data_IF_475291211922
#
_entry.id   IF_475291211922
#
_cell.length_a   1.000
_cell.length_b   1.000
_cell.length_c   1.000
_cell.angle_alpha   90.00
_cell.angle_beta   90.00
_cell.angle_gamma   90.00
#
_symmetry.space_group_name_H-M   'P 1'
#
loop_
_entity.id
_entity.type
_entity.pdbx_description
1 polymer ?
#
# COMPACT_ATOMS: atom_id res chain seq x y z
N UNK A 1 11.95 9.89 -12.30
CA UNK A 1 11.07 10.12 -10.95
C UNK A 1 10.57 11.43 -10.95
N UNK A 2 9.96 12.40 -11.83
CA UNK A 2 10.11 13.59 -11.76
C UNK A 2 8.46 13.50 -12.08
N UNK A 3 7.64 12.87 -11.62
CA UNK A 3 6.05 12.86 -11.17
C UNK A 3 5.63 12.81 -9.74
N UNK A 4 6.82 12.56 -8.85
CA UNK A 4 6.60 12.55 -7.22
C UNK A 4 6.55 13.96 -6.54
N UNK A 5 5.91 14.26 -5.81
CA UNK A 5 5.70 15.34 -5.44
C UNK A 5 6.94 15.45 -4.24
N UNK A 6 7.25 16.39 -4.29
CA UNK A 6 8.93 17.01 -3.95
C UNK A 6 8.50 17.65 -2.27
N UNK A 7 7.93 17.55 -1.86
CA UNK A 7 7.20 18.49 -0.46
C UNK A 7 7.26 16.69 0.39
N UNK A 8 7.58 15.94 -0.15
CA UNK A 8 7.49 14.58 0.62
C UNK A 8 9.04 13.76 0.63
N UNK A 9 9.68 13.00 1.24
CA UNK A 9 11.02 12.59 0.90
C UNK A 9 10.32 11.29 0.13
N UNK A 10 11.17 11.20 -0.82
CA UNK A 10 10.98 10.22 -2.15
C UNK A 10 10.74 8.87 -1.83
N UNK A 11 11.48 8.50 -0.71
CA UNK A 11 11.77 6.50 0.13
C UNK A 11 11.68 7.31 1.97
N UNK A 12 10.76 7.09 2.75
CA UNK A 12 11.15 6.90 3.94
C UNK A 12 10.34 5.52 4.51
N UNK A 13 11.16 5.06 5.49
CA UNK A 13 10.99 4.30 6.42
C UNK A 13 10.05 4.86 7.57
N UNK A 14 8.92 3.94 7.97
CA UNK A 14 8.47 4.08 9.19
C UNK A 14 7.77 3.20 10.10
N UNK A 15 7.76 2.51 10.93
CA UNK A 15 6.98 1.68 12.32
C UNK A 15 6.10 2.01 12.37
N UNK A 16 5.34 1.23 12.04
CA UNK A 16 3.76 0.71 12.39
C UNK A 16 3.96 0.28 14.10
N UNK A 17 3.33 1.24 15.02
CA UNK A 17 3.20 0.84 16.79
C UNK A 17 2.22 -0.01 16.71
N UNK A 18 1.14 -0.60 15.99
CA UNK A 18 0.42 -1.29 16.08
C UNK A 18 0.66 -2.52 16.00
N UNK A 19 1.40 -2.81 14.60
CA UNK A 19 1.72 -4.15 13.97
C UNK A 19 3.50 -4.31 14.14
N UNK A 20 3.69 -3.37 14.65
CA UNK A 20 5.73 -3.48 15.07
C UNK A 20 6.39 -3.70 13.75
N UNK A 21 5.83 -3.43 12.58
CA UNK A 21 5.97 -3.96 10.99
C UNK A 21 6.93 -2.11 10.30
N UNK A 22 7.70 -2.75 9.33
CA UNK A 22 8.35 -1.97 8.56
C UNK A 22 7.45 -1.49 7.31
N UNK A 23 7.09 -0.32 7.55
CA UNK A 23 6.08 0.20 6.61
C UNK A 23 7.11 1.23 5.49
N UNK A 24 7.20 1.10 4.09
CA UNK A 24 7.24 2.22 3.10
C UNK A 24 6.63 3.21 3.18
N UNK A 25 7.16 4.20 3.46
CA UNK A 25 6.39 5.53 3.87
C UNK A 25 6.86 6.63 2.67
N UNK A 26 7.21 8.11 2.30
CA UNK A 26 7.09 8.72 1.54
C UNK A 26 6.31 9.08 0.45
N UNK A 27 6.91 9.90 -0.45
CA UNK A 27 5.89 9.94 -2.18
C UNK A 27 5.93 8.73 -2.45
N UNK A 28 6.78 7.58 -2.73
CA UNK A 28 6.73 6.53 -3.55
C UNK A 28 5.11 5.60 -2.78
N UNK A 29 5.46 5.43 -1.66
CA UNK A 29 4.48 4.86 -0.66
C UNK A 29 3.28 5.50 -0.77
N UNK A 30 2.91 6.60 -0.69
CA UNK A 30 2.02 7.27 -1.15
C UNK A 30 1.46 6.87 -2.57
N UNK A 31 2.28 7.19 -3.88
CA UNK A 31 2.03 7.12 -4.98
C UNK A 31 1.74 5.32 -5.29
N UNK A 32 2.35 4.60 -4.71
CA UNK A 32 2.15 3.05 -4.71
C UNK A 32 0.33 2.74 -3.82
N UNK A 33 0.33 3.39 -2.76
CA UNK A 33 -1.17 3.08 -2.54
C UNK A 33 -2.42 3.67 -3.21
N UNK A 34 -1.80 5.18 -3.86
CA UNK A 34 -3.04 5.64 -4.61
C UNK A 34 -3.04 4.69 -6.02
N UNK A 35 -1.99 4.24 -6.48
CA UNK A 35 -2.36 3.44 -8.12
C UNK A 35 -3.25 2.07 -7.51
N UNK A 36 -3.02 1.25 -6.48
CA UNK A 36 -3.29 0.30 -5.83
C UNK A 36 -5.17 0.46 -5.54
N UNK A 37 -5.24 1.67 -5.36
CA UNK A 37 -7.22 2.17 -5.04
C UNK A 37 -7.30 2.17 -6.65
N UNK A 38 -6.54 2.83 -7.41
CA UNK A 38 -6.95 3.21 -8.87
C UNK A 38 -7.15 2.41 -9.29
N UNK A 39 -6.25 0.74 -9.27
CA UNK A 39 -6.54 -0.52 -9.97
C UNK A 39 -7.67 -1.03 -9.13
N UNK A 40 -8.25 -0.38 -7.67
CA UNK A 40 -9.19 -1.65 -7.49
C UNK A 40 -8.60 -2.42 -6.74
N UNK A 41 -7.42 -2.72 -6.30
CA UNK A 41 -6.90 -3.70 -5.55
C UNK A 41 -7.15 -3.75 -4.10
N UNK A 42 -7.40 -2.61 -3.88
CA UNK A 42 -8.17 -1.90 -2.32
C UNK A 42 -8.60 -1.31 -2.11
N UNK A 43 -9.78 -1.16 -1.68
CA UNK A 43 -11.06 -0.53 -1.10
C UNK A 43 -11.10 -0.05 0.33
N UNK A 44 -11.70 1.11 0.90
CA UNK A 44 -11.52 1.71 1.79
C UNK A 44 -12.92 0.58 2.72
N UNK A 45 -12.27 0.20 3.69
CA UNK A 45 -13.46 -0.41 4.87
C UNK A 45 -14.74 0.26 5.57
N UNK A 46 -15.34 -0.45 6.09
CA UNK A 46 -16.43 0.53 7.00
C UNK A 46 -15.56 1.37 8.26
N UNK A 47 -14.43 1.23 8.46
CA UNK A 47 -14.36 2.50 9.43
C UNK A 47 -13.21 3.44 9.09
N UNK A 48 -12.58 4.64 9.31
CA UNK A 48 -11.98 5.20 9.18
C UNK A 48 -10.05 4.78 9.51
N UNK A 49 -9.32 4.89 8.52
CA UNK A 49 -8.19 4.15 8.58
C UNK A 49 -7.95 2.67 8.21
N UNK A 50 -9.23 1.91 7.63
CA UNK A 50 -9.28 0.94 7.41
C UNK A 50 -9.71 0.50 6.22
N UNK A 51 -8.24 -0.33 5.70
CA UNK A 51 -8.15 -0.43 3.80
C UNK A 51 -8.91 -1.71 3.98
N UNK A 52 -9.04 -2.36 3.15
CA UNK A 52 -9.90 -4.22 2.63
C UNK A 52 -8.47 -4.40 1.56
N UNK A 53 -7.98 -5.58 0.94
CA UNK A 53 -7.54 -6.10 0.30
C UNK A 53 -8.91 -6.86 -1.02
N UNK A 54 -8.87 -6.46 -1.76
CA UNK A 54 -9.95 -7.17 -2.69
C UNK A 54 -9.46 -8.37 -3.28
N UNK A 55 -11.06 -9.27 -3.58
CA UNK A 55 -10.69 -10.35 -3.87
C UNK A 55 -9.68 -10.63 -5.47
N UNK A 56 -9.65 -9.67 -6.21
CA UNK A 56 -8.88 -8.88 -7.26
C UNK A 56 -7.37 -8.42 -6.99
N UNK A 57 -7.73 -7.70 -5.35
CA UNK A 57 -6.23 -7.23 -5.56
C UNK A 57 -4.99 -8.38 -4.58
N UNK A 58 -5.56 -9.51 -3.91
CA UNK A 58 -5.13 -10.65 -3.96
C UNK A 58 -5.01 -11.79 -4.98
N UNK A 59 -5.54 -11.53 -6.14
CA UNK A 59 -4.72 -12.43 -7.38
C UNK A 59 -3.77 -11.77 -7.78
N UNK A 60 -3.89 -10.33 -8.22
CA UNK A 60 -3.06 -9.34 -8.60
C UNK A 60 -1.44 -9.34 -8.10
N UNK A 61 -1.63 -9.52 -6.89
CA UNK A 61 -0.58 -9.09 -5.89
C UNK A 61 0.53 -10.60 -6.04
N UNK A 62 -0.70 -11.74 -6.06
CA UNK A 62 0.21 -12.91 -6.23
C UNK A 62 0.66 -13.06 -7.49
N UNK A 63 -0.16 -13.00 -8.84
CA UNK A 63 0.37 -12.72 -10.01
C UNK A 63 1.49 -12.17 -10.58
N UNK A 64 1.68 -10.88 -9.78
CA UNK A 64 2.64 -9.82 -10.31
C UNK A 64 3.77 -9.62 -9.46
N UNK A 65 3.20 -10.12 -8.28
CA UNK A 65 4.39 -9.69 -7.35
C UNK A 65 4.84 -11.46 -5.98
N UNK A 66 4.50 -12.45 -6.69
CA UNK A 66 4.22 -13.43 -5.69
C UNK A 66 3.97 -13.22 -4.51
N UNK A 67 3.13 -12.63 -3.98
CA UNK A 67 2.95 -12.32 -2.38
C UNK A 67 1.73 -12.88 -2.12
N UNK A 68 1.77 -13.42 -1.06
CA UNK A 68 0.95 -14.19 -0.51
C UNK A 68 -0.16 -13.71 0.37
N UNK A 69 -1.55 -13.83 0.12
CA UNK A 69 -2.50 -12.62 0.95
C UNK A 69 -1.88 -12.62 2.59
N UNK A 70 -1.60 -13.74 3.12
CA UNK A 70 -1.29 -14.00 4.34
C UNK A 70 -0.78 -13.40 5.23
N UNK A 71 0.42 -12.58 4.35
CA UNK A 71 1.22 -11.13 4.20
C UNK A 71 0.77 -10.08 4.39
N UNK A 72 0.00 -10.26 3.61
CA UNK A 72 -0.41 -8.55 3.26
C UNK A 72 -1.52 -8.28 5.39
N UNK A 73 -0.78 -7.69 6.04
CA UNK A 73 -1.75 -7.09 7.01
C UNK A 73 -1.00 -5.79 6.98
#
# INVERSE_FOLDING_TARGET
MDALPRRRATVRYCVDWSEQRHHLAGALGAAITDRMFALELLRHGKYRRVIRLTDTGREELRTVFGVRGDRIV
#
